data_IF_833991120898
#
_entry.id   IF_833991120898
#
_cell.length_a   1.000
_cell.length_b   1.000
_cell.length_c   1.000
_cell.angle_alpha   90.00
_cell.angle_beta   90.00
_cell.angle_gamma   90.00
#
_symmetry.space_group_name_H-M   'P 1'
#
loop_
_entity.id
_entity.type
_entity.pdbx_description
1 polymer ?
#
# COMPACT_ATOMS: atom_id res chain seq x y z
N UNK A 1 55.68 19.71 16.09
CA UNK A 1 54.63 19.31 16.65
C UNK A 1 53.61 20.09 15.71
N UNK A 2 54.00 21.19 15.01
CA UNK A 2 52.60 21.88 14.15
C UNK A 2 52.32 20.87 12.76
N UNK A 3 53.24 20.19 12.07
CA UNK A 3 52.88 19.07 11.16
C UNK A 3 51.86 18.12 11.13
N UNK A 4 51.61 17.14 12.67
CA UNK A 4 50.88 16.26 12.75
C UNK A 4 49.67 16.87 12.65
N UNK A 5 49.32 17.87 13.27
CA UNK A 5 47.58 18.79 13.72
C UNK A 5 46.91 18.91 12.03
N UNK A 6 47.95 19.54 10.65
CA UNK A 6 47.12 19.80 9.66
C UNK A 6 46.80 18.41 9.20
N UNK A 7 47.22 17.24 8.89
CA UNK A 7 46.96 16.09 8.54
C UNK A 7 45.63 15.94 8.76
N UNK A 8 45.65 15.41 10.91
CA UNK A 8 43.91 15.15 11.07
C UNK A 8 43.01 16.58 10.56
N UNK A 9 43.37 17.54 10.63
CA UNK A 9 42.19 18.53 9.91
C UNK A 9 41.78 18.77 8.95
N UNK A 10 42.71 18.47 7.80
CA UNK A 10 42.81 17.35 6.35
C UNK A 10 41.63 16.82 6.18
N UNK A 11 42.03 15.30 7.19
CA UNK A 11 41.56 14.45 7.22
C UNK A 11 40.06 14.22 7.43
N UNK A 12 39.96 15.40 8.53
CA UNK A 12 38.35 15.30 9.13
C UNK A 12 37.54 16.34 8.21
N UNK A 13 38.16 17.40 7.32
CA UNK A 13 37.43 18.55 6.25
C UNK A 13 36.77 17.17 5.28
N UNK A 14 37.86 16.43 4.59
CA UNK A 14 37.26 14.92 3.57
C UNK A 14 36.65 14.29 4.04
N UNK A 15 36.82 13.90 5.33
CA UNK A 15 35.57 13.53 5.68
C UNK A 15 34.03 13.38 6.31
N UNK A 16 34.00 15.09 6.75
CA UNK A 16 32.82 16.25 6.49
C UNK A 16 32.35 16.15 4.49
N UNK A 17 33.64 16.42 3.87
CA UNK A 17 32.63 16.89 2.36
C UNK A 17 32.35 15.36 2.08
N UNK A 18 32.92 14.66 2.73
CA UNK A 18 32.59 13.22 1.79
C UNK A 18 31.07 12.52 2.54
N UNK A 19 30.87 12.97 3.77
CA UNK A 19 29.68 13.08 4.30
C UNK A 19 28.47 13.84 3.53
N UNK A 20 28.89 15.31 3.59
CA UNK A 20 28.38 16.00 3.14
C UNK A 20 27.81 15.50 1.28
N UNK A 21 28.26 14.75 1.34
CA UNK A 21 28.22 14.65 -0.34
C UNK A 21 27.53 13.45 -0.49
N UNK A 22 27.94 12.46 0.55
CA UNK A 22 27.02 11.21 0.76
C UNK A 22 25.14 11.51 1.19
N UNK A 23 25.01 12.31 2.07
CA UNK A 23 23.86 12.75 2.82
C UNK A 23 23.08 13.79 1.67
N UNK A 24 24.13 14.33 0.89
CA UNK A 24 23.46 15.29 -0.42
C UNK A 24 22.93 14.17 -1.52
N UNK A 25 23.39 13.36 -2.22
CA UNK A 25 23.49 12.04 -2.88
C UNK A 25 21.64 11.61 -2.26
N UNK A 26 21.50 10.94 -1.61
CA UNK A 26 20.49 10.36 -0.52
C UNK A 26 19.42 11.27 -0.42
N UNK A 27 19.90 12.46 -0.51
CA UNK A 27 18.68 13.70 -0.39
C UNK A 27 17.96 13.37 -1.99
N UNK A 28 19.11 14.05 -2.27
CA UNK A 28 18.51 14.08 -4.29
C UNK A 28 17.81 13.28 -4.94
N UNK A 29 18.34 11.99 -4.33
CA UNK A 29 17.46 10.53 -4.75
C UNK A 29 16.27 10.78 -4.63
N UNK A 30 15.98 10.97 -2.76
CA UNK A 30 14.45 10.93 -2.22
C UNK A 30 14.16 12.37 -3.11
N UNK A 31 14.28 13.54 -3.77
CA UNK A 31 13.98 14.73 -4.19
C UNK A 31 13.75 14.18 -5.55
N UNK A 32 14.60 13.57 -6.32
CA UNK A 32 14.41 13.24 -7.87
C UNK A 32 13.03 12.15 -7.75
N UNK A 33 12.81 10.88 -6.44
CA UNK A 33 11.87 10.22 -6.69
C UNK A 33 10.64 11.25 -6.25
N UNK A 34 10.22 11.77 -5.49
CA UNK A 34 9.29 12.51 -4.98
C UNK A 34 8.81 13.47 -6.45
N UNK A 35 9.75 14.19 -6.80
CA UNK A 35 9.20 15.36 -7.92
C UNK A 35 8.88 14.10 -9.26
N UNK A 36 9.11 12.96 -9.44
CA UNK A 36 8.67 11.86 -10.48
C UNK A 36 7.59 12.14 -10.18
N UNK A 37 6.91 10.88 -8.86
CA UNK A 37 5.80 10.43 -8.34
C UNK A 37 4.52 11.45 -8.44
N UNK A 38 5.12 13.23 -7.79
CA UNK A 38 4.23 13.93 -7.84
C UNK A 38 3.87 14.47 -9.68
N UNK A 39 4.50 13.74 -10.41
CA UNK A 39 4.96 14.44 -12.00
C UNK A 39 4.90 15.88 -11.50
N UNK A 40 5.52 16.36 -11.08
CA UNK A 40 5.78 17.77 -11.52
C UNK A 40 6.63 18.41 -12.93
N UNK A 41 6.20 19.42 -13.22
CA UNK A 41 6.85 19.83 -14.52
C UNK A 41 7.20 21.16 -14.47
N UNK A 42 8.01 21.36 -15.75
CA UNK A 42 9.02 22.73 -15.11
C UNK A 42 10.43 22.07 -15.69
N UNK A 43 11.57 23.46 -16.28
CA UNK A 43 12.62 23.20 -16.44
C UNK A 43 13.79 22.62 -15.02
N UNK A 44 12.68 23.10 -13.83
CA UNK A 44 14.03 22.96 -12.62
C UNK A 44 13.01 21.29 -12.03
N UNK A 45 12.45 21.20 -12.01
CA UNK A 45 11.64 19.57 -11.43
C UNK A 45 11.74 18.41 -12.47
N UNK A 46 11.67 19.01 -13.73
CA UNK A 46 12.43 17.84 -15.00
C UNK A 46 13.63 17.59 -14.67
N UNK A 47 15.16 18.51 -14.76
CA UNK A 47 16.15 18.29 -14.41
C UNK A 47 16.51 17.63 -13.02
N UNK A 48 15.93 17.98 -11.75
CA UNK A 48 15.67 17.14 -10.81
C UNK A 48 15.17 16.02 -10.84
N UNK A 49 13.95 15.37 -11.90
CA UNK A 49 13.56 13.96 -11.89
C UNK A 49 14.57 13.57 -12.97
N UNK A 50 15.14 13.84 -13.48
CA UNK A 50 16.82 12.92 -14.64
C UNK A 50 17.73 12.48 -13.74
N UNK A 51 17.91 13.48 -12.59
CA UNK A 51 18.77 12.55 -11.49
C UNK A 51 18.81 10.79 -11.17
N UNK A 52 19.20 10.14 -11.87
CA UNK A 52 19.31 8.53 -11.39
C UNK A 52 18.05 7.97 -12.36
N UNK A 53 17.76 8.66 -13.57
CA UNK A 53 16.73 7.92 -14.19
C UNK A 53 16.94 7.25 -14.88
N UNK A 54 17.20 5.85 -15.22
CA UNK A 54 17.41 4.65 -15.75
C UNK A 54 16.07 4.30 -16.58
N UNK A 55 16.57 3.61 -17.46
CA UNK A 55 15.22 2.74 -18.32
C UNK A 55 15.45 1.83 -17.46
N UNK A 56 14.04 0.76 -18.13
CA UNK A 56 13.74 -0.36 -17.99
C UNK A 56 13.07 -1.23 -18.50
N UNK A 57 13.37 -2.26 -18.73
CA UNK A 57 12.17 -3.25 -19.18
C UNK A 57 11.01 -3.58 -18.10
N UNK A 58 9.84 -3.75 -18.50
CA UNK A 58 9.12 -4.88 -18.28
C UNK A 58 9.02 -6.09 -18.49
N UNK A 59 8.53 -7.05 -17.46
CA UNK A 59 8.17 -8.70 -18.32
C UNK A 59 7.52 -9.42 -17.38
N UNK A 60 5.83 -10.08 -18.26
CA UNK A 60 5.01 -10.89 -17.02
C UNK A 60 5.80 -12.22 -16.71
N UNK A 61 5.73 -12.79 -15.52
CA UNK A 61 5.78 -14.20 -14.90
C UNK A 61 5.07 -14.57 -14.17
N UNK A 62 5.30 -15.96 -13.68
CA UNK A 62 4.28 -16.57 -12.44
C UNK A 62 5.24 -16.92 -11.58
N UNK A 63 4.71 -16.38 -10.29
CA UNK A 63 5.15 -16.77 -8.86
C UNK A 63 4.67 -17.62 -8.15
N UNK A 64 5.38 -18.65 -8.18
CA UNK A 64 4.86 -20.18 -7.13
C UNK A 64 4.88 -19.74 -5.64
N UNK A 65 3.51 -19.70 -5.02
CA UNK A 65 2.87 -19.95 -3.57
C UNK A 65 2.70 -20.71 -3.29
N UNK A 66 2.35 -21.35 -2.01
CA UNK A 66 1.35 -21.95 -1.41
C UNK A 66 0.13 -22.53 -1.83
N UNK A 67 -0.60 -21.30 -2.25
CA UNK A 67 -1.73 -21.52 -2.75
C UNK A 67 -1.70 -21.19 -4.24
N UNK A 68 -0.57 -21.94 -4.94
CA UNK A 68 -0.53 -22.30 -6.49
C UNK A 68 0.09 -20.76 -7.12
N UNK A 69 0.26 -20.51 -8.53
CA UNK A 69 0.45 -20.12 -8.87
C UNK A 69 0.09 -18.57 -9.30
N UNK A 70 0.58 -17.43 -8.91
CA UNK A 70 0.08 -16.25 -9.15
C UNK A 70 1.01 -15.21 -9.94
N UNK A 71 0.28 -14.54 -10.64
CA UNK A 71 0.53 -13.73 -12.36
C UNK A 71 1.57 -12.37 -11.39
N UNK A 72 2.69 -12.34 -12.01
CA UNK A 72 3.01 -11.15 -11.24
C UNK A 72 4.15 -9.94 -12.30
N UNK A 73 4.16 -8.91 -12.27
CA UNK A 73 4.93 -8.35 -13.27
C UNK A 73 6.66 -7.43 -12.70
N UNK A 74 7.62 -7.98 -13.43
CA UNK A 74 8.83 -7.25 -12.91
C UNK A 74 9.23 -6.10 -13.70
N UNK A 75 9.70 -5.19 -13.26
CA UNK A 75 10.17 -3.96 -13.77
C UNK A 75 11.50 -3.95 -13.23
N UNK A 76 12.75 -4.83 -14.17
CA UNK A 76 13.99 -4.65 -14.38
C UNK A 76 14.87 -3.25 -14.61
N UNK A 77 15.37 -2.84 -14.12
CA UNK A 77 16.33 -1.32 -14.52
C UNK A 77 17.24 -1.74 -15.40
N UNK A 78 18.23 -1.30 -16.35
CA UNK A 78 19.14 -1.60 -16.88
C UNK A 78 20.30 -1.48 -15.73
N UNK A 79 20.08 -0.50 -15.08
CA UNK A 79 21.23 -0.31 -13.77
C UNK A 79 20.65 -0.93 -12.72
N UNK A 80 20.69 -1.84 -12.06
CA UNK A 80 20.11 -2.36 -10.51
C UNK A 80 21.02 -1.08 -9.74
N UNK A 81 20.74 -0.25 -8.57
CA UNK A 81 21.38 0.50 -7.55
C UNK A 81 20.88 0.19 -6.05
N UNK A 82 19.91 -0.13 -6.16
CA UNK A 82 19.14 -0.35 -4.74
C UNK A 82 18.64 -2.04 -4.66
N UNK A 83 18.18 -2.46 -3.55
CA UNK A 83 17.65 -3.78 -3.25
C UNK A 83 16.21 -3.70 -4.01
N UNK A 84 15.49 -5.02 -4.17
CA UNK A 84 14.53 -5.83 -5.23
C UNK A 84 13.13 -5.40 -4.15
N UNK A 85 12.16 -4.52 -4.74
CA UNK A 85 11.21 -4.14 -3.66
C UNK A 85 10.09 -5.26 -4.24
N UNK A 86 9.43 -5.74 -3.44
CA UNK A 86 8.42 -7.11 -3.40
C UNK A 86 7.06 -5.63 -3.58
N UNK A 87 6.53 -5.20 -4.35
CA UNK A 87 5.56 -4.15 -4.08
C UNK A 87 3.94 -4.64 -4.30
N UNK A 88 3.16 -4.82 -3.27
CA UNK A 88 1.75 -5.33 -3.39
C UNK A 88 0.69 -4.52 -3.40
N UNK A 89 -0.08 -4.37 -4.52
CA UNK A 89 -1.32 -3.19 -4.58
C UNK A 89 -2.41 -3.53 -3.79
N UNK A 90 -2.87 -2.16 -3.49
CA UNK A 90 -4.63 -2.74 -2.97
C UNK A 90 -5.52 -3.25 -3.20
N UNK A 91 -6.35 -3.25 -2.52
CA UNK A 91 -7.94 -4.08 -2.95
C UNK A 91 -8.23 -3.24 -3.96
N UNK A 92 -7.95 -3.71 -5.36
CA UNK A 92 -8.41 -3.54 -6.47
C UNK A 92 -8.40 -4.38 -7.89
N UNK A 93 -9.63 -4.19 -8.36
CA UNK A 93 -9.57 -5.40 -9.71
C UNK A 93 -8.90 -5.19 -10.89
N UNK A 94 -8.17 -4.10 -10.81
CA UNK A 94 -6.83 -4.03 -12.14
C UNK A 94 -5.58 -4.83 -11.55
N UNK A 95 -5.73 -5.16 -10.00
CA UNK A 95 -4.47 -5.36 -9.54
C UNK A 95 -3.20 -4.64 -10.00
N UNK A 96 -2.35 -5.57 -10.64
CA UNK A 96 -0.88 -5.21 -11.32
C UNK A 96 -0.82 -4.40 -11.94
N UNK A 97 -2.83 -4.12 -12.83
CA UNK A 97 -2.61 -3.15 -13.60
C UNK A 97 -3.18 -1.59 -13.72
N UNK A 98 -3.33 -1.66 -12.27
CA UNK A 98 -4.03 -0.20 -11.41
C UNK A 98 -3.08 0.89 -11.67
N UNK A 99 -3.55 1.83 -12.47
CA UNK A 99 -2.68 3.19 -12.69
C UNK A 99 -1.53 3.66 -12.14
N UNK A 100 -1.77 3.62 -10.44
CA UNK A 100 -1.13 4.16 -9.66
C UNK A 100 0.13 3.45 -9.20
N UNK A 101 -0.29 1.64 -8.95
CA UNK A 101 0.86 0.86 -8.66
C UNK A 101 1.46 1.01 -9.47
N UNK A 102 1.23 0.61 -10.72
CA UNK A 102 1.89 1.20 -12.58
C UNK A 102 3.18 1.89 -12.26
N UNK A 103 2.92 3.57 -11.74
CA UNK A 103 3.04 4.45 -11.61
C UNK A 103 4.54 3.94 -10.58
N UNK A 104 3.82 4.64 -9.46
CA UNK A 104 4.78 4.00 -8.49
C UNK A 104 6.34 2.58 -9.10
N UNK A 105 5.74 1.47 -9.43
CA UNK A 105 6.65 0.79 -9.86
C UNK A 105 7.35 1.45 -10.57
N UNK A 106 7.24 2.12 -11.84
CA UNK A 106 7.67 2.91 -12.92
C UNK A 106 8.90 3.29 -11.86
N UNK A 107 8.29 4.93 -11.39
CA UNK A 107 9.01 5.53 -10.95
C UNK A 107 10.28 4.69 -9.73
N UNK A 108 9.74 3.57 -8.71
CA UNK A 108 10.96 2.94 -8.73
C UNK A 108 11.89 2.50 -9.40
N UNK A 109 11.56 1.73 -10.54
CA UNK A 109 12.47 0.63 -11.54
C UNK A 109 13.23 2.10 -12.27
N UNK A 110 12.78 3.44 -12.26
CA UNK A 110 13.84 4.60 -12.96
C UNK A 110 14.31 4.86 -11.83
N UNK A 111 14.45 4.82 -10.68
CA UNK A 111 15.42 4.72 -9.74
C UNK A 111 16.76 4.07 -9.01
N UNK A 112 16.56 2.96 -10.08
CA UNK A 112 17.32 1.85 -10.24
C UNK A 112 16.90 0.45 -9.17
N UNK A 113 15.58 0.63 -8.49
CA UNK A 113 15.20 -0.42 -7.74
C UNK A 113 14.72 -1.85 -9.10
N UNK A 114 15.18 -2.87 -8.78
CA UNK A 114 14.03 -3.98 -9.30
C UNK A 114 12.72 -4.02 -8.34
N UNK A 115 11.74 -4.33 -9.42
CA UNK A 115 10.34 -4.22 -9.01
C UNK A 115 9.92 -5.27 -8.94
N UNK A 116 9.34 -6.21 -7.99
CA UNK A 116 8.35 -7.49 -8.45
C UNK A 116 6.86 -6.93 -7.85
N UNK A 117 6.17 -6.84 -8.56
CA UNK A 117 4.62 -6.95 -8.17
C UNK A 117 3.75 -8.18 -8.31
N UNK A 118 3.77 -8.63 -7.03
CA UNK A 118 2.71 -10.22 -7.45
C UNK A 118 1.27 -9.56 -7.34
N UNK A 119 0.25 -10.68 -7.80
CA UNK A 119 -1.10 -10.21 -7.95
C UNK A 119 -1.48 -11.27 -7.46
N UNK A 120 -2.24 -11.12 -5.71
CA UNK A 120 -3.12 -12.01 -5.33
C UNK A 120 -4.68 -11.99 -5.84
N UNK A 121 -4.58 -13.41 -6.02
CA UNK A 121 -5.73 -13.04 -6.28
C UNK A 121 -7.01 -12.60 -5.68
N UNK A 122 -7.24 -12.66 -4.81
CA UNK A 122 -7.98 -12.19 -3.48
C UNK A 122 -8.70 -10.98 -3.71
N UNK A 123 -7.06 -10.06 -3.92
CA UNK A 123 -7.70 -8.74 -3.97
C UNK A 123 -8.09 -8.38 -5.08
N UNK A 124 -8.18 -8.89 -6.43
CA UNK A 124 -8.75 -8.74 -7.48
C UNK A 124 -10.48 -8.95 -7.48
N UNK A 125 -10.55 -9.61 -6.48
CA UNK A 125 -11.90 -9.76 -6.05
C UNK A 125 -12.71 -8.98 -4.98
N UNK A 126 -12.08 -8.31 -4.41
CA UNK A 126 -12.19 -7.78 -3.20
C UNK A 126 -12.45 -8.52 -2.07
N UNK A 127 -11.61 -9.67 -1.81
CA UNK A 127 -11.57 -11.03 -0.89
C UNK A 127 -10.84 -10.01 0.09
N UNK A 128 -11.08 -10.41 1.62
CA UNK A 128 -10.28 -10.39 2.98
C UNK A 128 -9.61 -11.46 3.41
N UNK A 129 -8.72 -12.30 2.90
CA UNK A 129 -8.43 -13.51 3.58
C UNK A 129 -7.21 -13.76 4.11
N UNK A 130 -6.93 -14.95 4.73
CA UNK A 130 -5.65 -14.97 5.46
C UNK A 130 -4.57 -15.73 4.51
N UNK A 131 -5.20 -15.82 3.04
CA UNK A 131 -3.92 -15.64 2.26
C UNK A 131 -3.14 -14.86 1.48
N UNK A 132 -3.74 -13.43 2.08
CA UNK A 132 -3.34 -12.39 1.47
C UNK A 132 -1.68 -12.25 1.84
N UNK A 133 -1.44 -12.34 3.38
CA UNK A 133 0.00 -12.06 3.55
C UNK A 133 0.75 -13.71 3.37
N UNK A 134 0.19 -14.81 3.12
CA UNK A 134 1.17 -15.79 2.54
C UNK A 134 1.70 -15.61 1.26
N UNK A 135 0.66 -14.87 0.13
CA UNK A 135 1.49 -14.80 -1.32
C UNK A 135 2.56 -13.43 -0.71
N UNK A 136 2.12 -12.67 0.10
CA UNK A 136 3.23 -11.91 -0.14
C UNK A 136 4.68 -11.98 0.56
N UNK A 137 4.81 -12.94 1.77
CA UNK A 137 5.70 -13.85 2.37
C UNK A 137 6.30 -15.19 0.72
N UNK A 138 5.44 -15.73 0.05
CA UNK A 138 6.16 -16.41 -0.38
C UNK A 138 6.72 -15.84 -1.90
N UNK A 139 5.76 -14.60 -2.63
CA UNK A 139 6.90 -13.92 -3.34
C UNK A 139 7.82 -13.39 -2.95
N UNK A 140 8.40 -13.23 -1.41
CA UNK A 140 9.57 -12.15 -0.95
C UNK A 140 10.18 -13.73 -0.81
N UNK A 141 10.10 -14.89 -0.95
CA UNK A 141 10.85 -15.86 -0.37
C UNK A 141 11.98 -16.12 -1.88
N UNK A 142 10.69 -16.14 -2.57
CA UNK A 142 10.80 -16.87 -4.24
C UNK A 142 11.90 -15.38 -4.55
N UNK A 143 11.48 -13.90 -4.87
CA UNK A 143 12.56 -13.18 -5.09
C UNK A 143 14.26 -13.20 -4.52
N UNK A 144 14.02 -13.41 -3.05
CA UNK A 144 15.20 -13.28 -1.75
C UNK A 144 16.11 -14.70 -1.95
N UNK A 145 15.21 -15.69 -2.96
CA UNK A 145 16.50 -16.81 -2.99
C UNK A 145 16.77 -17.10 -4.50
N UNK A 146 16.71 -15.99 -4.94
CA UNK A 146 17.35 -15.75 -6.54
C UNK A 146 18.05 -14.59 -6.73
N UNK A 147 19.79 -15.33 -6.77
CA UNK A 147 20.61 -13.90 -7.06
C UNK A 147 20.52 -12.92 -8.10
N UNK A 148 19.45 -13.32 -9.18
CA UNK A 148 19.30 -12.72 -10.55
C UNK A 148 18.80 -11.52 -10.12
N UNK A 149 17.75 -11.72 -8.92
CA UNK A 149 16.68 -10.90 -8.62
C UNK A 149 16.88 -10.19 -7.58
N UNK A 150 17.67 -10.80 -6.28
CA UNK A 150 17.81 -9.92 -4.90
C UNK A 150 19.32 -10.37 -4.87
N UNK A 151 21.08 -9.70 -5.48
CA UNK A 151 21.66 -10.15 -5.13
C UNK A 151 22.07 -9.56 -3.60
N UNK A 152 22.54 -10.82 -3.11
CA UNK A 152 22.83 -10.75 -1.33
C UNK A 152 21.22 -11.50 -0.64
N UNK A 153 20.53 -11.66 -1.62
CA UNK A 153 19.07 -12.37 -0.55
C UNK A 153 18.04 -11.51 0.03
N UNK A 154 18.08 -9.92 0.20
CA UNK A 154 17.20 -9.29 0.87
C UNK A 154 16.33 -8.39 -0.49
N UNK A 155 15.26 -8.40 0.34
CA UNK A 155 14.57 -7.48 -0.68
C UNK A 155 13.58 -6.30 0.61
N UNK A 156 13.38 -5.95 -0.01
CA UNK A 156 12.37 -4.56 0.71
C UNK A 156 10.69 -4.60 0.10
N UNK A 157 9.89 -5.16 1.23
CA UNK A 157 8.43 -5.09 1.21
C UNK A 157 7.82 -4.03 0.85
N UNK A 158 6.96 -3.43 0.12
CA UNK A 158 6.02 -2.42 -0.16
C UNK A 158 4.51 -2.89 -0.27
N UNK A 159 3.88 -2.01 0.51
CA UNK A 159 2.51 -2.49 0.56
C UNK A 159 1.83 -1.27 0.43
N UNK A 160 0.67 -1.44 -0.29
CA UNK A 160 -0.56 -0.15 -0.83
C UNK A 160 -1.56 -0.69 -0.04
N UNK A 161 -2.15 0.81 0.32
CA UNK A 161 -3.72 0.72 1.42
C UNK A 161 -3.59 -0.52 2.43
N UNK A 162 -4.42 -1.58 1.96
CA UNK A 162 -5.13 -2.71 2.87
C UNK A 162 -3.59 -3.63 3.10
N UNK A 163 -3.07 -4.21 1.43
CA UNK A 163 -1.60 -4.38 1.46
C UNK A 163 -0.46 -4.06 2.27
N UNK A 164 -0.73 -2.84 2.86
CA UNK A 164 0.39 -2.07 3.55
C UNK A 164 0.38 -2.47 5.32
N UNK A 165 -0.48 -2.71 5.41
CA UNK A 165 -0.38 -3.43 6.86
C UNK A 165 -0.29 -5.22 6.65
N UNK A 166 -0.67 -5.71 5.70
CA UNK A 166 -0.11 -7.36 5.41
C UNK A 166 1.33 -7.32 5.20
N UNK A 167 1.55 -5.95 4.53
CA UNK A 167 3.26 -6.28 4.23
C UNK A 167 3.72 -6.26 5.44
N UNK A 168 3.66 -5.50 6.46
CA UNK A 168 4.16 -5.72 7.57
C UNK A 168 4.03 -7.10 8.22
N UNK A 169 2.97 -7.29 8.46
CA UNK A 169 2.74 -8.89 8.76
C UNK A 169 3.13 -10.02 8.14
N UNK A 170 3.80 -10.11 6.75
CA UNK A 170 4.39 -10.97 6.52
C UNK A 170 5.87 -10.58 6.71
N UNK A 171 6.40 -9.42 6.87
CA UNK A 171 7.76 -9.19 6.88
C UNK A 171 8.07 -9.70 8.71
N UNK A 172 6.85 -9.82 9.73
CA UNK A 172 7.06 -10.39 10.90
C UNK A 172 7.08 -11.59 10.83
N UNK A 173 7.32 -12.26 9.85
CA UNK A 173 7.08 -13.60 9.66
C UNK A 173 8.21 -14.37 9.92
N UNK A 174 8.17 -15.94 10.63
CA UNK A 174 10.25 -15.83 11.12
C UNK A 174 10.68 -16.17 9.62
N UNK A 175 9.94 -16.76 8.70
CA UNK A 175 10.58 -17.09 7.02
C UNK A 175 11.49 -15.97 6.92
N UNK A 176 11.18 -14.73 7.08
CA UNK A 176 11.15 -13.76 6.55
C UNK A 176 12.65 -12.58 7.28
N UNK A 177 12.81 -12.94 8.07
CA UNK A 177 13.53 -12.14 9.53
C UNK A 177 14.62 -12.25 8.78
N UNK A 178 15.07 -12.69 8.14
CA UNK A 178 16.62 -12.26 7.58
C UNK A 178 16.87 -11.67 6.02
N UNK A 179 15.52 -11.67 5.51
CA UNK A 179 15.40 -11.93 4.01
C UNK A 179 14.65 -10.30 3.70
N UNK A 180 14.08 -9.84 4.95
CA UNK A 180 13.26 -8.28 4.31
C UNK A 180 14.53 -7.22 4.94
N UNK A 181 14.95 -6.31 4.63
CA UNK A 181 15.70 -5.02 4.98
C UNK A 181 15.29 -3.84 5.21
N UNK A 182 13.54 -3.77 4.70
CA UNK A 182 12.72 -2.65 5.41
C UNK A 182 11.66 -3.27 4.42
N UNK A 183 10.64 -2.60 5.46
CA UNK A 183 8.98 -2.58 4.88
C UNK A 183 8.58 -1.30 4.76
N UNK A 184 7.40 -0.98 3.87
CA UNK A 184 6.81 0.52 3.36
C UNK A 184 5.01 0.00 3.31
N UNK A 185 4.60 0.69 4.77
CA UNK A 185 2.98 0.71 4.38
C UNK A 185 2.94 2.13 3.89
N UNK A 186 2.09 2.12 3.29
CA UNK A 186 1.36 3.06 2.27
C UNK A 186 0.01 3.30 2.56
N UNK A 187 -0.29 3.89 3.53
CA UNK A 187 -1.91 4.12 4.02
C UNK A 187 -2.59 2.70 4.19
N UNK A 188 -1.47 2.40 5.23
CA UNK A 188 -2.51 0.77 5.71
C UNK A 188 -2.95 0.73 7.04
N UNK A 189 -3.74 -0.40 7.35
CA UNK A 189 -3.77 -0.38 8.68
C UNK A 189 -3.22 -0.91 9.47
N UNK A 190 -3.10 -0.98 10.65
CA UNK A 190 -2.76 -1.68 12.27
C UNK A 190 -3.01 -2.60 12.60
N UNK A 191 -4.37 -2.37 12.55
CA UNK A 191 -5.40 -3.68 13.02
C UNK A 191 -6.76 -3.52 12.75
N UNK A 192 -6.73 -4.72 12.01
CA UNK A 192 -8.23 -5.08 10.86
C UNK A 192 -9.55 -4.68 11.54
N UNK A 193 -10.12 -5.36 13.16
CA UNK A 193 -11.21 -5.06 13.36
C UNK A 193 -11.49 -3.65 13.75
N UNK A 194 -10.50 -2.94 14.51
CA UNK A 194 -10.06 -1.48 14.40
C UNK A 194 -10.54 -0.74 13.38
N UNK A 195 -10.24 -0.86 11.86
CA UNK A 195 -10.34 -0.29 11.06
C UNK A 195 -12.00 -0.51 10.04
N UNK A 196 -11.96 -1.62 10.53
CA UNK A 196 -13.91 -2.27 9.84
C UNK A 196 -14.69 -1.41 10.87
N UNK A 197 -14.43 -1.12 11.93
CA UNK A 197 -15.23 -0.83 12.67
C UNK A 197 -15.23 0.39 12.91
N UNK A 198 -14.34 1.64 12.32
CA UNK A 198 -13.89 2.86 11.58
C UNK A 198 -15.33 3.02 10.78
N UNK A 199 -14.84 1.78 9.61
CA UNK A 199 -15.49 1.50 7.85
C UNK A 199 -17.16 1.64 8.45
N UNK A 200 -17.48 0.94 9.43
CA UNK A 200 -19.17 0.98 10.05
C UNK A 200 -19.66 1.91 10.83
N UNK A 201 -19.05 2.53 11.41
CA UNK A 201 -19.63 3.35 12.59
C UNK A 201 -19.00 5.07 12.38
N UNK A 202 -17.64 5.23 11.30
CA UNK A 202 -17.23 6.54 11.86
C UNK A 202 -16.44 6.73 12.79
N UNK A 203 -16.37 5.93 13.39
CA UNK A 203 -15.82 6.27 14.98
C UNK A 203 -14.12 5.92 14.84
N UNK A 204 -13.49 6.74 16.02
CA UNK A 204 -11.87 6.44 15.76
C UNK A 204 -12.17 6.36 17.10
N UNK A 205 -10.81 5.49 17.81
CA UNK A 205 -9.89 5.37 18.88
C UNK A 205 -10.19 6.74 19.87
N UNK A 206 -10.02 7.30 19.90
CA UNK A 206 -9.38 8.62 20.28
C UNK A 206 -11.16 9.41 20.63
N UNK A 207 -12.62 8.88 19.99
CA UNK A 207 -13.71 9.01 20.57
C UNK A 207 -13.78 10.24 19.63
N UNK A 208 -13.29 10.69 18.47
CA UNK A 208 -14.20 11.76 17.66
C UNK A 208 -14.17 11.02 16.48
N UNK A 209 -14.81 11.57 15.53
CA UNK A 209 -15.87 11.11 14.43
C UNK A 209 -15.03 11.62 13.15
N UNK A 210 -15.05 10.69 12.02
CA UNK A 210 -14.31 10.81 10.40
C UNK A 210 -15.77 10.27 9.69
N UNK A 211 -16.15 11.09 8.76
CA UNK A 211 -17.12 10.15 7.46
C UNK A 211 -16.31 9.19 7.04
N UNK A 212 -16.76 8.05 7.20
CA UNK A 212 -16.12 6.99 6.72
C UNK A 212 -16.17 7.18 4.86
N UNK A 213 -15.27 6.66 3.80
CA UNK A 213 -15.49 6.78 2.55
C UNK A 213 -16.43 5.24 2.62
N UNK A 214 -17.64 5.36 1.38
CA UNK A 214 -18.34 3.81 1.23
C UNK A 214 -17.90 3.25 0.53
N UNK A 215 -17.18 3.00 -0.09
CA UNK A 215 -15.89 1.73 -0.13
C UNK A 215 -15.85 1.17 0.09
N UNK A 216 -15.62 0.84 1.44
CA UNK A 216 -14.84 0.06 2.87
C UNK A 216 -15.70 -0.69 3.14
N UNK A 217 -17.32 -0.31 3.69
CA UNK A 217 -18.85 -0.81 4.32
C UNK A 217 -18.85 -1.67 3.09
N UNK A 218 -18.92 -1.37 1.36
CA UNK A 218 -19.68 -2.27 0.43
C UNK A 218 -18.36 -3.53 0.45
N UNK A 219 -17.42 -3.15 0.66
CA UNK A 219 -16.12 -4.27 0.63
C UNK A 219 -16.36 -5.72 1.79
N UNK A 220 -16.91 -4.56 3.21
CA UNK A 220 -17.22 -5.35 4.33
C UNK A 220 -18.51 -6.52 4.06
N UNK A 221 -19.62 -5.46 3.17
CA UNK A 221 -20.58 -6.81 3.09
C UNK A 221 -20.46 -7.57 2.19
N UNK A 222 -19.40 -7.41 0.97
CA UNK A 222 -19.45 -8.46 -0.30
C UNK A 222 -18.56 -9.67 0.32
N UNK A 223 -17.75 -9.34 1.80
CA UNK A 223 -16.96 -10.52 1.96
C UNK A 223 -18.16 -11.22 3.97
N UNK A 224 -18.87 -10.48 3.95
CA UNK A 224 -20.24 -11.48 4.85
C UNK A 224 -21.24 -11.70 4.47
N UNK A 225 -21.49 -11.44 2.94
CA UNK A 225 -22.97 -11.56 2.40
C UNK A 225 -23.59 -13.11 2.98
N UNK A 226 -22.69 -14.12 3.02
CA UNK A 226 -23.15 -15.42 3.12
C UNK A 226 -23.68 -15.34 4.96
N UNK A 227 -23.41 -14.43 5.66
CA UNK A 227 -24.26 -14.04 7.17
C UNK A 227 -25.44 -13.39 7.10
N UNK A 228 -25.58 -12.69 5.59
CA UNK A 228 -26.86 -11.81 5.60
C UNK A 228 -28.08 -12.10 4.66
N UNK A 229 -27.93 -12.92 4.03
CA UNK A 229 -28.18 -13.73 3.20
C UNK A 229 -28.48 -14.69 2.81
N UNK A 230 -29.78 -16.16 2.55
CA UNK A 230 -29.27 -17.52 1.91
C UNK A 230 -28.74 -17.85 1.00
N UNK A 231 -28.11 -18.84 0.68
CA UNK A 231 -27.35 -19.37 0.35
C UNK A 231 -26.93 -19.23 -1.34
N UNK A 232 -28.61 -19.17 -2.05
CA UNK A 232 -28.96 -18.87 -3.41
C UNK A 232 -28.25 -17.30 -3.83
N UNK A 233 -28.47 -16.56 -2.74
CA UNK A 233 -28.53 -15.07 -2.85
C UNK A 233 -27.24 -14.59 -2.81
N UNK A 234 -25.67 -15.12 -2.17
CA UNK A 234 -25.04 -14.67 -2.06
C UNK A 234 -24.21 -14.67 -2.92
N UNK A 235 -23.74 -15.47 -4.20
CA UNK A 235 -23.51 -14.94 -5.25
C UNK A 235 -23.62 -13.88 -6.19
N UNK A 236 -25.21 -13.83 -6.37
CA UNK A 236 -26.07 -12.77 -7.35
C UNK A 236 -25.53 -11.52 -6.61
N UNK A 237 -25.80 -11.30 -5.10
CA UNK A 237 -25.32 -9.94 -4.19
C UNK A 237 -23.46 -9.50 -4.28
N UNK A 238 -23.15 -10.65 -4.14
CA UNK A 238 -21.41 -10.70 -4.92
C UNK A 238 -21.11 -10.02 -5.86
N UNK A 239 -22.12 -10.07 -6.99
CA UNK A 239 -21.69 -10.37 -8.06
C UNK A 239 -22.21 -8.42 -8.38
N UNK A 240 -23.10 -8.20 -8.18
CA UNK A 240 -23.56 -6.78 -8.45
C UNK A 240 -22.97 -5.75 -7.37
N UNK A 241 -22.56 -6.49 -6.19
CA UNK A 241 -21.55 -5.66 -5.13
C UNK A 241 -20.08 -5.33 -6.29
N UNK A 242 -19.50 -6.82 -6.64
CA UNK A 242 -18.06 -6.08 -7.38
C UNK A 242 -18.25 -5.22 -8.79
N UNK A 243 -19.67 -5.92 -9.37
CA UNK A 243 -20.25 -4.85 -10.22
C UNK A 243 -20.31 -3.00 -10.39
N UNK A 244 -20.77 -3.07 -8.81
CA UNK A 244 -21.12 -1.20 -8.34
C UNK A 244 -19.28 -1.02 -7.84
N UNK A 245 -18.52 -1.85 -7.34
CA UNK A 245 -16.92 -1.60 -6.81
C UNK A 245 -16.27 -0.79 -8.04
N UNK A 246 -16.56 -1.72 -9.48
CA UNK A 246 -16.03 -1.79 -10.68
C UNK A 246 -15.97 -0.32 -10.95
N UNK A 247 -17.61 -0.18 -11.16
CA UNK A 247 -18.02 1.27 -11.62
C UNK A 247 -17.10 2.51 -10.63
N UNK A 248 -17.13 2.45 -9.39
CA UNK A 248 -16.57 3.22 -8.15
C UNK A 248 -14.86 3.45 -9.00
N UNK A 249 -14.36 2.36 -9.54
CA UNK A 249 -13.08 3.05 -9.87
C UNK A 249 -13.04 3.70 -11.45
N UNK A 250 -13.80 3.20 -12.26
CA UNK A 250 -13.93 3.60 -13.46
C UNK A 250 -14.14 4.83 -13.11
N UNK A 251 -15.05 5.83 -12.40
CA UNK A 251 -15.14 7.16 -12.60
C UNK A 251 -13.74 7.71 -12.46
N UNK A 252 -12.76 7.39 -11.89
CA UNK A 252 -11.40 7.98 -12.21
C UNK A 252 -10.72 8.00 -13.48
N UNK A 253 -11.29 7.12 -14.05
CA UNK A 253 -10.46 6.73 -15.67
C UNK A 253 -11.05 6.98 -17.18
N UNK A 254 -12.57 7.05 -16.75
CA UNK A 254 -13.78 6.61 -17.63
C UNK A 254 -14.93 6.94 -16.85
N UNK A 255 -15.85 8.05 -17.36
CA UNK A 255 -16.66 8.64 -16.44
C UNK A 255 -17.84 8.29 -17.20
N UNK A 256 -18.15 8.07 -18.69
CA UNK A 256 -19.19 7.26 -19.10
C UNK A 256 -19.55 6.11 -19.06
N UNK A 257 -18.60 5.42 -18.84
CA UNK A 257 -18.29 3.74 -18.80
C UNK A 257 -18.65 3.30 -17.23
N UNK A 258 -18.21 4.27 -16.33
CA UNK A 258 -18.73 4.13 -14.50
C UNK A 258 -20.13 4.29 -14.95
N UNK A 259 -20.84 5.34 -15.16
CA UNK A 259 -21.87 5.21 -15.69
C UNK A 259 -22.81 4.25 -15.85
N UNK A 260 -22.78 3.71 -17.37
CA UNK A 260 -23.45 2.30 -17.79
C UNK A 260 -23.21 1.00 -16.32
N UNK A 261 -21.70 1.12 -15.77
CA UNK A 261 -21.94 -0.07 -15.30
C UNK A 261 -22.29 0.07 -13.74
N UNK A 262 -22.92 1.22 -13.52
CA UNK A 262 -23.93 1.67 -12.37
C UNK A 262 -24.97 1.35 -12.36
N UNK A 263 -25.18 1.82 -13.99
CA UNK A 263 -26.86 1.57 -14.59
C UNK A 263 -26.75 -0.03 -14.57
N UNK A 264 -25.87 -0.76 -14.85
CA UNK A 264 -25.78 -2.32 -14.69
C UNK A 264 -26.11 -3.18 -12.86
N UNK A 265 -25.46 -2.04 -12.54
CA UNK A 265 -25.05 -2.74 -10.93
C UNK A 265 -27.09 -2.27 -10.34
N UNK A 266 -27.58 -1.10 -10.69
CA UNK A 266 -29.06 -0.89 -10.38
C UNK A 266 -30.12 -1.98 -11.01
N UNK A 267 -29.51 -2.71 -12.03
CA UNK A 267 -30.77 -3.77 -13.21
C UNK A 267 -30.44 -5.38 -12.33
N UNK A 268 -29.09 -5.24 -11.79
CA UNK A 268 -29.17 -6.60 -11.04
C UNK A 268 -29.49 -6.27 -9.68
N UNK A 269 -30.03 -5.36 -9.21
CA UNK A 269 -30.41 -5.22 -7.97
C UNK A 269 -32.15 -5.68 -7.97
N UNK A 270 -32.64 -4.89 -9.33
CA UNK A 270 -34.13 -5.53 -9.45
C UNK A 270 -34.46 -6.96 -9.68
N UNK A 271 -33.44 -7.61 -10.18
CA UNK A 271 -33.70 -9.24 -10.16
C UNK A 271 -33.38 -10.01 -9.18
N UNK A 272 -32.92 -9.56 -7.90
CA UNK A 272 -32.26 -9.78 -6.82
C UNK A 272 -33.57 -10.22 -5.79
N UNK A 273 -34.01 -11.35 -5.27
CA UNK A 273 -35.11 -11.66 -4.29
C UNK A 273 -35.02 -10.86 -2.81
N UNK A 274 -35.61 -10.42 -1.54
CA UNK A 274 -35.57 -10.25 -0.20
C UNK A 274 -34.40 -11.39 0.51
N UNK A 275 -33.56 -10.83 0.86
CA UNK A 275 -33.20 -9.77 1.58
C UNK A 275 -32.27 -8.93 0.74
N UNK A 276 -31.50 -9.68 -0.34
CA UNK A 276 -30.00 -9.27 -1.51
C UNK A 276 -30.66 -8.07 -2.48
N UNK A 277 -31.81 -7.78 -2.50
CA UNK A 277 -32.32 -6.79 -3.46
C UNK A 277 -32.09 -5.59 -2.48
N UNK A 278 -32.80 -5.20 -0.74
CA UNK A 278 -32.87 -4.41 -0.23
C UNK A 278 -31.16 -3.88 0.34
N UNK A 279 -30.10 -5.10 0.27
CA UNK A 279 -28.87 -4.73 0.96
C UNK A 279 -27.91 -4.29 -0.49
N UNK A 280 -28.13 -5.01 -1.92
CA UNK A 280 -27.69 -4.18 -3.02
C UNK A 280 -28.57 -2.12 -3.20
N UNK A 281 -29.54 -2.74 -3.13
CA UNK A 281 -29.57 -0.90 -2.57
C UNK A 281 -29.42 0.01 -1.84
N UNK A 282 -29.36 -0.47 -0.71
CA UNK A 282 -28.18 0.68 -0.12
C UNK A 282 -26.64 0.39 -0.61
N UNK A 283 -26.11 -0.22 -1.28
CA UNK A 283 -25.12 -0.11 -2.38
C UNK A 283 -24.93 0.71 -2.77
N UNK A 284 -26.39 0.67 -3.99
CA UNK A 284 -26.31 1.66 -5.06
C UNK A 284 -26.39 2.72 -4.98
N UNK A 285 -27.15 3.14 -3.60
CA UNK A 285 -27.24 4.38 -3.08
C UNK A 285 -26.19 4.89 -1.60
N UNK A 286 -25.31 3.88 -1.94
CA UNK A 286 -23.76 4.51 -0.80
C UNK A 286 -24.50 5.02 0.56
N UNK A 287 -25.73 4.18 0.94
CA UNK A 287 -26.27 3.82 2.66
C UNK A 287 -25.36 3.47 3.36
N UNK A 288 -24.21 4.06 4.05
CA UNK A 288 -23.31 3.57 4.59
C UNK A 288 -24.19 3.77 6.00
N UNK A 289 -24.86 4.86 6.38
CA UNK A 289 -25.46 4.75 7.34
C UNK A 289 -26.53 3.23 7.77
N UNK A 290 -27.04 2.71 6.68
CA UNK A 290 -28.20 1.76 6.83
C UNK A 290 -27.19 0.28 6.87
N UNK A 291 -25.89 0.34 6.22
CA UNK A 291 -24.83 -0.85 6.03
C UNK A 291 -24.23 -1.00 7.21
N UNK A 292 -23.69 0.08 7.75
CA UNK A 292 -22.57 -0.13 9.29
C UNK A 292 -23.52 -0.50 10.21
N UNK A 293 -24.74 -0.65 10.89
CA UNK A 293 -25.05 -0.95 11.67
C UNK A 293 -25.62 -2.51 11.41
N UNK A 294 -25.65 -2.59 10.13
CA UNK A 294 -26.20 -4.70 9.68
C UNK A 294 -24.83 -5.17 10.22
N UNK A 295 -23.62 -4.49 9.71
CA UNK A 295 -22.36 -5.15 9.50
C UNK A 295 -21.48 -4.87 10.68
N UNK A 296 -21.52 -4.10 11.71
CA UNK A 296 -21.20 -4.27 12.56
C UNK A 296 -20.79 -5.15 13.63
N UNK A 297 -21.52 -6.12 14.08
CA UNK A 297 -22.10 -7.10 14.75
C UNK A 297 -21.10 -8.16 13.90
N UNK A 298 -20.76 -8.32 13.01
CA UNK A 298 -20.49 -9.36 12.38
C UNK A 298 -18.17 -8.58 11.91
N UNK A 299 -18.22 -7.50 12.44
CA UNK A 299 -16.79 -7.09 12.37
C UNK A 299 -16.00 -8.32 12.87
N UNK A 300 -16.00 -8.19 14.38
CA UNK A 300 -15.34 -9.06 15.16
C UNK A 300 -14.88 -10.23 14.48
N UNK A 301 -16.33 -11.09 14.40
CA UNK A 301 -15.91 -12.58 14.03
C UNK A 301 -15.13 -12.50 12.62
N UNK A 302 -15.48 -11.69 11.86
CA UNK A 302 -14.82 -11.68 10.40
C UNK A 302 -13.60 -10.79 10.04
N UNK A 303 -12.70 -10.12 11.61
CA UNK A 303 -11.72 -9.83 11.30
C UNK A 303 -10.68 -10.27 12.77
N UNK A 304 -11.33 -11.80 13.08
CA UNK A 304 -10.98 -12.22 14.39
C UNK A 304 -9.17 -12.80 14.16
N UNK A 305 -8.71 -12.75 13.22
CA UNK A 305 -7.68 -13.38 12.43
C UNK A 305 -6.41 -12.81 12.55
N UNK A 306 -5.39 -12.97 13.72
CA UNK A 306 -4.76 -11.69 13.71
C UNK A 306 -3.32 -11.71 13.06
N UNK A 307 -3.52 -12.63 11.76
CA UNK A 307 -2.50 -13.11 11.15
C UNK A 307 -3.04 -11.66 9.82
N UNK A 308 -4.33 -10.77 10.24
CA UNK A 308 -4.60 -9.68 9.23
C UNK A 308 -4.08 -8.59 9.80
N UNK A 309 -3.78 -8.96 11.17
CA UNK A 309 -3.65 -6.95 11.68
C UNK A 309 -1.79 -7.29 12.31
N UNK A 310 -1.35 -6.55 11.47
CA UNK A 310 0.22 -6.43 11.98
C UNK A 310 0.61 -5.82 13.45
N UNK A 311 -0.16 -5.07 14.28
CA UNK A 311 -0.45 -4.76 15.74
C UNK A 311 -1.02 -6.16 16.67
N UNK A 312 -1.47 -7.34 15.96
CA UNK A 312 -1.16 -8.51 16.51
C UNK A 312 -0.23 -9.81 16.52
N UNK A 313 0.42 -9.03 15.25
CA UNK A 313 1.17 -10.05 14.50
C UNK A 313 2.44 -10.16 14.97
N UNK A 314 3.94 -10.92 15.08
CA UNK A 314 5.20 -10.42 15.34
C UNK A 314 5.67 -9.68 14.27
N UNK A 315 6.32 -8.62 15.36
CA UNK A 315 6.83 -7.50 14.57
C UNK A 315 7.68 -7.87 13.80
N UNK A 316 8.16 -6.94 12.78
CA UNK A 316 9.35 -7.12 11.56
C UNK A 316 10.75 -7.01 12.77
N UNK A 317 11.53 -7.84 12.07
CA UNK A 317 13.38 -7.38 13.16
C UNK A 317 13.93 -6.42 11.75
N UNK A 318 13.21 -6.23 10.56
CA UNK A 318 13.56 -4.70 10.07
C UNK A 318 12.90 -3.83 10.11
N UNK A 319 13.69 -2.07 9.62
CA UNK A 319 13.02 -1.10 9.94
C UNK A 319 11.58 -0.88 9.40
N UNK A 320 10.86 -0.26 9.84
CA UNK A 320 9.40 0.13 9.13
C UNK A 320 9.17 1.36 9.18
N UNK A 321 8.24 1.63 7.07
CA UNK A 321 8.34 2.66 7.19
C UNK A 321 6.85 2.86 6.94
N UNK A 322 5.91 4.07 7.83
CA UNK A 322 4.46 4.08 8.02
C UNK A 322 4.34 5.43 7.33
N UNK A 323 3.86 5.65 5.36
CA UNK A 323 3.64 6.51 5.27
C UNK A 323 1.88 6.80 4.82
N UNK A 324 1.21 7.74 5.60
CA UNK A 324 -0.26 7.55 5.48
C UNK A 324 -0.59 9.59 5.19
N UNK A 325 -1.59 9.33 4.48
CA UNK A 325 -2.65 10.61 3.62
C UNK A 325 -3.14 11.05 4.89
N UNK A 326 -2.91 12.46 5.87
CA UNK A 326 -3.65 12.89 6.78
C UNK A 326 -5.05 12.84 7.04
N UNK A 327 -6.05 13.06 5.52
CA UNK A 327 -6.97 13.32 5.19
C UNK A 327 -8.00 11.92 4.61
N UNK A 328 -7.11 11.11 5.07
CA UNK A 328 -7.92 9.39 4.68
C UNK A 328 -8.94 9.22 5.26
N UNK A 329 -9.65 9.01 4.64
CA UNK A 329 -11.15 8.42 5.25
C UNK A 329 -11.78 7.13 4.74
N UNK A 330 -10.75 6.28 4.63
CA UNK A 330 -10.62 4.94 3.62
C UNK A 330 -9.50 3.81 4.74
N UNK A 331 -8.74 3.93 5.28
CA UNK A 331 -8.06 3.44 6.59
C UNK A 331 -7.58 4.75 7.37
N UNK A 332 -7.91 5.72 7.91
CA UNK A 332 -7.16 6.48 8.90
C UNK A 332 -6.09 6.82 9.08
N UNK A 333 -5.51 8.14 9.55
CA UNK A 333 -4.09 8.09 9.41
C UNK A 333 -4.29 7.58 10.98
N UNK A 334 -4.83 7.59 11.67
CA UNK A 334 -4.51 7.25 13.01
C UNK A 334 -3.81 5.73 13.21
N UNK A 335 -4.59 4.97 12.12
CA UNK A 335 -3.77 3.47 12.09
C UNK A 335 -2.33 3.59 12.16
N UNK A 336 -1.67 4.56 11.17
CA UNK A 336 -0.26 4.24 11.40
C UNK A 336 0.50 5.09 12.78
N UNK A 337 -0.45 5.84 13.57
CA UNK A 337 0.07 6.46 14.60
C UNK A 337 0.24 5.10 15.52
N UNK A 338 -1.11 4.19 15.59
CA UNK A 338 -1.29 3.60 16.63
C UNK A 338 -0.13 1.78 16.48
N UNK A 339 -0.02 1.67 15.24
CA UNK A 339 0.94 0.93 14.77
C UNK A 339 2.47 1.16 14.92
N UNK A 340 2.80 2.41 14.70
CA UNK A 340 4.05 2.97 15.07
C UNK A 340 4.21 2.57 16.48
N UNK A 341 3.07 3.00 17.15
CA UNK A 341 3.29 3.02 18.84
C UNK A 341 3.22 1.24 18.89
N UNK A 342 2.54 0.19 18.13
CA UNK A 342 2.91 -0.88 19.02
C UNK A 342 4.15 -1.48 18.16
N UNK A 343 4.79 -1.12 17.27
CA UNK A 343 5.80 -1.28 16.62
C UNK A 343 7.24 -0.68 17.37
N UNK A 344 7.73 0.19 17.92
CA UNK A 344 8.34 0.66 18.34
C UNK A 344 9.40 0.52 19.43
N UNK A 345 8.65 -0.70 20.29
CA UNK A 345 9.51 -1.68 21.47
C UNK A 345 10.54 -2.10 20.61
N UNK A 346 10.12 -3.15 19.42
CA UNK A 346 10.82 -4.45 18.86
C UNK A 346 11.80 -3.95 17.62
N UNK A 347 11.09 -2.79 17.08
CA UNK A 347 12.08 -2.37 15.46
C UNK A 347 11.99 -0.72 15.21
N UNK A 348 13.04 -0.32 14.34
CA UNK A 348 12.83 1.25 13.83
C UNK A 348 11.69 1.39 13.26
N UNK A 349 10.69 2.36 13.87
CA UNK A 349 9.74 2.91 12.89
C UNK A 349 9.57 4.12 12.50
N UNK A 350 9.97 4.94 11.41
CA UNK A 350 10.04 5.96 10.40
C UNK A 350 8.05 6.18 9.95
N UNK A 351 7.77 7.61 10.62
CA UNK A 351 6.55 7.31 10.24
C UNK A 351 6.20 8.95 9.98
N UNK A 352 5.32 8.96 8.95
CA UNK A 352 5.32 10.27 8.27
C UNK A 352 3.78 10.52 7.83
N UNK A 353 2.73 10.91 8.24
CA UNK A 353 1.19 11.63 8.06
C UNK A 353 1.38 12.70 7.17
N UNK A 354 0.83 12.69 6.53
CA UNK A 354 1.00 14.02 5.35
C UNK A 354 -0.16 14.77 4.74
N UNK A 355 -0.37 15.70 4.27
CA UNK A 355 -1.23 16.57 3.77
C UNK A 355 -1.35 16.53 2.26
N UNK A 356 -0.13 15.79 1.65
CA UNK A 356 0.56 15.85 0.44
C UNK A 356 -0.42 15.03 -0.09
N UNK A 357 -0.65 13.57 0.53
CA UNK A 357 -1.05 12.93 -0.10
C UNK A 357 -2.74 12.32 0.22
N UNK A 358 -3.77 12.47 -0.33
CA UNK A 358 -4.81 11.83 0.14
C UNK A 358 -5.18 9.96 0.04
N UNK A 359 -5.85 9.56 0.19
CA UNK A 359 -5.63 7.73 0.18
C UNK A 359 -5.47 7.47 -1.26
N UNK A 360 -3.84 7.27 -1.05
CA UNK A 360 -2.97 6.90 -2.42
C UNK A 360 -2.95 7.90 -3.49
N UNK A 361 -3.56 9.34 -3.52
CA UNK A 361 -3.19 10.60 -4.44
C UNK A 361 -2.93 11.51 -3.77
N UNK A 362 -1.85 12.20 -4.82
CA UNK A 362 -0.84 13.54 -4.28
C UNK A 362 -1.75 14.73 -4.25
N UNK A 363 -1.83 15.09 -2.97
CA UNK A 363 -2.71 16.65 -2.94
C UNK A 363 -1.49 18.36 -3.05
N UNK A 364 -1.96 18.66 -3.83
CA UNK A 364 -1.18 20.33 -4.53
C UNK A 364 -1.37 21.26 -3.28
N UNK A 365 -1.82 20.91 -2.34
CA UNK A 365 -2.02 22.35 -1.51
C UNK A 365 -0.89 22.33 -0.06
N UNK A 366 -0.28 21.28 -0.08
CA UNK A 366 0.77 21.18 0.70
C UNK A 366 2.22 22.20 1.19
N UNK A 367 2.16 22.80 2.45
CA UNK A 367 3.65 23.33 2.30
C UNK A 367 4.82 22.78 1.79
N UNK A 368 5.59 23.72 1.60
CA UNK A 368 7.78 23.31 1.98
C UNK A 368 7.85 22.95 2.87
N UNK A 369 7.32 22.66 3.59
CA UNK A 369 7.89 22.37 5.10
C UNK A 369 7.58 20.22 4.98
N UNK A 370 6.44 20.10 4.08
CA UNK A 370 5.47 18.96 3.89
C UNK A 370 6.56 17.91 2.96
N UNK A 371 6.90 18.83 1.88
CA UNK A 371 7.75 18.29 0.83
C UNK A 371 9.36 18.33 1.36
N UNK A 372 9.56 19.04 2.34
CA UNK A 372 11.35 18.56 2.67
C UNK A 372 11.05 17.12 3.52
N UNK A 373 9.81 16.80 4.65
CA UNK A 373 9.51 16.02 5.29
C UNK A 373 9.39 14.73 4.33
N UNK A 374 8.39 14.67 3.41
CA UNK A 374 8.58 13.64 1.74
C UNK A 374 9.75 13.20 1.72
N UNK A 375 10.31 14.58 1.08
CA UNK A 375 12.00 13.64 0.46
C UNK A 375 12.77 12.81 1.05
N UNK A 376 12.99 13.67 2.85
CA UNK A 376 13.81 13.11 3.91
C UNK A 376 12.98 11.88 4.14
N UNK A 377 11.95 11.30 4.42
CA UNK A 377 11.18 9.80 4.11
C UNK A 377 11.74 9.04 3.07
N UNK A 378 11.89 9.62 2.18
CA UNK A 378 12.05 8.54 0.81
C UNK A 378 13.65 8.40 0.46
N UNK A 379 14.01 9.84 0.75
CA UNK A 379 15.67 9.48 1.10
C UNK A 379 15.73 8.33 1.84
N UNK A 380 15.51 8.07 3.11
CA UNK A 380 15.78 7.26 3.86
C UNK A 380 15.26 5.66 4.05
N UNK A 381 14.11 5.80 2.95
CA UNK A 381 13.49 4.64 2.33
C UNK A 381 14.10 3.77 1.41
N UNK A 382 14.66 4.73 0.01
CA UNK A 382 15.71 4.12 -0.87
C UNK A 382 17.13 3.58 -0.75
N UNK A 383 17.61 3.81 0.57
CA UNK A 383 19.18 3.67 1.02
C UNK A 383 19.55 2.29 0.04
N UNK A 384 20.95 2.59 -0.43
CA UNK A 384 21.30 1.69 -1.00
C UNK A 384 22.54 1.02 -0.10
#
# INVERSE_FOLDING_TARGET
MKRKTWRWVGIGLLAMLGALVFVGADWLRGLSFVVRAAGMQGAVPEAVAGFRNAPFEKSELRVPTRHGEVRARLYRPREVRGRTVVLTSGVHADGIDEPRLVKLAEDLARGGQMVLSPEPPDLLRYEITPRLPDVIEDAALWVSGREDLAPGGKVDLFGISFSGGLSVVAAGRPALRDKVASTLSFGGHGDLPRVLTFLCSGQLPDGSHLTPHDYGVVIILLNVADRLVPPEQVEPLREGIRTFLRASHQTQTDRKLAEETFAHARVLETRMPEPASRLMGYVNLRNVAALGPLLLPLVREFAADPSMSPARSPAPASPVYLLHGAGDTVIPSMESVLLAQALRPYTEVHQLSTPLISHAEVDKKAGAADMVRMVGFWASLLDE
#
